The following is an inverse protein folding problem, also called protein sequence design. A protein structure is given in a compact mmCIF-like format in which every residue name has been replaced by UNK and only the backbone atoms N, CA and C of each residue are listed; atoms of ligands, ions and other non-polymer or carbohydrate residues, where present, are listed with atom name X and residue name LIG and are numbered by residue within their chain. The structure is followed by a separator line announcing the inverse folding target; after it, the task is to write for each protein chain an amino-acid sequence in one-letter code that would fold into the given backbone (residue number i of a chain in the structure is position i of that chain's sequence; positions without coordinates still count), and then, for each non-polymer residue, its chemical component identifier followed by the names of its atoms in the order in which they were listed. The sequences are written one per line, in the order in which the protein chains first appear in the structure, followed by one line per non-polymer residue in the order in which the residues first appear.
data_IF_363146348244
#
_entry.id   IF_363146348244
#
_cell.length_a   1.000
_cell.length_b   1.000
_cell.length_c   1.000
_cell.angle_alpha   90.00
_cell.angle_beta   90.00
_cell.angle_gamma   90.00
#
_symmetry.space_group_name_H-M   'P 1'
#
loop_
_entity.id
_entity.type
_entity.pdbx_description
1 polymer ?
#
# COMPACT_ATOMS: atom_id res chain seq x y z
N UNK A 1 -0.05 -16.07 -1.45
CA UNK A 1 -0.23 -14.13 -2.30
C UNK A 1 -0.89 -13.01 -1.65
N UNK A 2 -2.03 -13.49 -1.24
CA UNK A 2 -2.78 -11.88 -0.42
C UNK A 2 -1.68 -11.72 0.51
N UNK A 3 -1.32 -12.58 1.91
CA UNK A 3 -0.59 -12.27 2.88
C UNK A 3 0.58 -11.63 2.45
N UNK A 4 1.20 -12.69 1.48
CA UNK A 4 2.91 -11.60 0.94
C UNK A 4 2.43 -10.28 0.54
N UNK A 5 1.97 -10.24 -0.33
CA UNK A 5 1.58 -8.66 -0.62
C UNK A 5 1.39 -7.70 0.85
N UNK A 6 0.53 -8.11 1.22
CA UNK A 6 0.13 -7.36 2.64
C UNK A 6 1.40 -7.09 3.31
N UNK A 7 2.34 -8.11 3.63
CA UNK A 7 3.03 -8.07 4.40
C UNK A 7 4.65 -7.37 3.55
N UNK A 8 3.98 -7.23 2.10
CA UNK A 8 5.23 -6.62 1.70
C UNK A 8 4.99 -4.56 2.14
N UNK A 9 3.64 -4.31 2.04
CA UNK A 9 3.28 -2.79 2.00
C UNK A 9 3.48 -2.47 3.65
N UNK A 10 3.73 -3.62 4.50
CA UNK A 10 3.54 -3.69 5.88
C UNK A 10 5.33 -3.52 6.61
N UNK A 11 6.13 -3.95 5.89
CA UNK A 11 7.61 -4.12 6.00
C UNK A 11 8.03 -2.48 5.40
N UNK A 12 7.79 -2.41 4.08
CA UNK A 12 7.68 -1.01 3.75
C UNK A 12 7.48 0.35 4.00
N UNK A 13 6.17 0.19 4.93
CA UNK A 13 5.28 1.60 5.67
C UNK A 13 6.27 1.43 7.02
N UNK A 14 6.83 0.26 7.15
CA UNK A 14 7.59 0.61 8.94
C UNK A 14 8.92 0.78 8.60
N UNK A 15 9.64 1.12 7.39
CA UNK A 15 11.31 1.59 7.74
C UNK A 15 11.33 2.70 8.10
N UNK A 16 12.21 3.23 8.59
CA UNK A 16 12.80 4.63 8.80
C UNK A 16 12.29 5.81 7.85
N UNK A 17 12.04 5.40 6.67
CA UNK A 17 12.04 6.28 5.55
C UNK A 17 10.55 6.74 5.54
N UNK A 18 9.72 5.70 5.51
CA UNK A 18 8.17 6.00 5.57
C UNK A 18 7.64 6.21 6.98
N UNK A 19 7.65 5.27 7.62
CA UNK A 19 7.82 5.47 9.56
C UNK A 19 6.06 5.76 9.80
N UNK A 20 4.98 5.01 8.28
CA UNK A 20 3.67 4.93 8.73
C UNK A 20 3.11 3.84 9.91
N UNK A 21 4.22 2.87 9.74
CA UNK A 21 3.49 1.48 10.79
C UNK A 21 4.43 1.62 12.27
N UNK A 22 4.18 1.63 13.48
CA UNK A 22 4.41 1.52 14.74
C UNK A 22 4.22 -0.04 14.64
N UNK A 23 5.19 -1.29 14.40
CA UNK A 23 5.35 -2.59 14.84
C UNK A 23 5.27 -2.79 16.25
N UNK A 24 3.85 -3.60 16.58
CA UNK A 24 4.85 -3.79 18.05
C UNK A 24 5.80 -4.88 18.20
N UNK A 25 6.45 -4.45 19.51
CA UNK A 25 7.81 -4.98 19.97
C UNK A 25 7.46 -6.66 19.77
N UNK A 26 6.73 -7.27 20.21
CA UNK A 26 6.55 -8.84 20.38
C UNK A 26 6.95 -9.65 19.31
N UNK A 27 6.56 -8.66 17.92
CA UNK A 27 6.19 -9.29 16.82
C UNK A 27 8.00 -9.11 16.35
N UNK A 28 8.42 -8.08 16.72
CA UNK A 28 9.83 -7.78 16.19
C UNK A 28 11.25 -8.23 16.49
N UNK A 29 12.49 -8.73 15.74
CA UNK A 29 13.50 -9.05 16.76
C UNK A 29 14.08 -7.87 16.85
N UNK A 30 15.23 -7.77 18.15
CA UNK A 30 16.28 -7.19 17.70
C UNK A 30 17.59 -7.29 17.12
N UNK A 31 18.48 -6.50 16.84
CA UNK A 31 19.93 -6.65 16.24
C UNK A 31 20.27 -6.35 17.35
N UNK A 32 21.48 -7.85 17.40
CA UNK A 32 22.84 -7.51 18.08
C UNK A 32 23.44 -6.64 17.94
N UNK A 33 23.88 -5.88 16.87
CA UNK A 33 24.81 -4.64 16.90
C UNK A 33 24.13 -3.44 16.53
N UNK A 34 22.66 -3.60 16.66
CA UNK A 34 21.83 -2.02 16.21
C UNK A 34 20.37 -1.77 17.54
N UNK A 35 20.90 -1.51 18.33
CA UNK A 35 20.09 -1.63 19.34
C UNK A 35 18.50 -1.41 19.10
N UNK A 36 18.38 -0.19 18.27
CA UNK A 36 17.48 0.31 17.95
C UNK A 36 16.60 0.09 17.02
N UNK A 37 17.21 -1.13 16.27
CA UNK A 37 16.83 -1.55 14.98
C UNK A 37 15.79 -2.80 15.27
N UNK A 38 14.30 -2.45 15.14
CA UNK A 38 13.56 -3.54 14.78
C UNK A 38 13.48 -3.87 13.51
N UNK A 39 13.24 -5.71 13.53
CA UNK A 39 13.46 -6.13 12.27
C UNK A 39 12.10 -6.79 12.06
N UNK A 40 11.28 -6.63 10.88
CA UNK A 40 9.62 -7.50 10.98
C UNK A 40 9.77 -8.85 10.50
N UNK A 41 10.38 -9.66 10.95
CA UNK A 41 11.30 -10.94 11.04
C UNK A 41 10.00 -11.58 10.54
N UNK A 42 9.18 -11.56 11.23
CA UNK A 42 7.67 -12.51 11.30
C UNK A 42 7.19 -12.24 9.62
N UNK A 43 6.81 -10.65 9.39
CA UNK A 43 6.38 -10.56 8.07
C UNK A 43 7.19 -10.81 6.68
N UNK A 44 8.29 -10.87 6.88
CA UNK A 44 9.70 -11.55 5.92
C UNK A 44 9.37 -13.31 6.26
N UNK A 45 9.20 -13.37 6.81
CA UNK A 45 8.57 -15.27 6.87
C UNK A 45 7.18 -15.54 6.50
N UNK A 46 6.22 -14.52 6.33
CA UNK A 46 4.91 -14.74 6.15
C UNK A 46 4.88 -14.58 4.52
N UNK A 47 5.65 -13.47 4.08
CA UNK A 47 5.92 -13.07 2.56
C UNK A 47 6.92 -14.69 2.06
N UNK A 48 7.61 -14.79 2.17
CA UNK A 48 8.54 -15.93 1.83
C UNK A 48 7.94 -17.68 2.14
N UNK A 49 7.03 -17.73 3.19
CA UNK A 49 6.01 -18.60 2.52
C UNK A 49 5.35 -18.99 1.87
N UNK A 50 5.02 -17.82 1.16
CA UNK A 50 4.28 -18.04 -0.26
C UNK A 50 5.14 -18.94 -1.30
N UNK A 51 6.55 -19.31 -1.63
CA UNK A 51 7.48 -19.71 -1.68
C UNK A 51 6.77 -21.55 -1.76
N UNK A 52 6.86 -22.13 -0.78
CA UNK A 52 6.49 -23.45 -0.14
C UNK A 52 4.89 -23.87 -1.07
N UNK A 53 4.04 -22.37 -0.81
CA UNK A 53 2.47 -22.75 -0.78
C UNK A 53 2.61 -23.19 -2.67
N UNK A 54 3.46 -22.06 -3.29
CA UNK A 54 3.18 -22.41 -4.75
C UNK A 54 3.63 -23.47 -5.38
N UNK A 55 5.43 -24.10 -5.03
CA UNK A 55 5.78 -25.40 -5.38
C UNK A 55 5.03 -26.40 -5.02
N UNK A 56 4.15 -26.01 -3.82
CA UNK A 56 2.90 -27.24 -3.76
C UNK A 56 2.11 -27.42 -4.36
N UNK A 57 1.53 -26.11 -5.26
CA UNK A 57 0.96 -26.40 -6.46
C UNK A 57 1.52 -26.87 -7.64
N UNK A 58 2.64 -26.81 -8.13
CA UNK A 58 3.27 -27.10 -9.06
C UNK A 58 3.27 -28.30 -8.90
N UNK A 59 4.07 -28.67 -7.83
CA UNK A 59 3.94 -30.30 -7.57
C UNK A 59 2.73 -31.74 -7.69
N UNK A 60 1.92 -31.32 -7.61
CA UNK A 60 0.46 -31.38 -7.89
C UNK A 60 0.18 -31.54 -9.06
N UNK A 61 0.43 -30.47 -9.58
CA UNK A 61 0.13 -29.87 -11.02
C UNK A 61 0.50 -31.15 -11.66
N UNK A 62 2.08 -31.07 -11.83
CA UNK A 62 2.75 -31.88 -12.45
C UNK A 62 2.67 -33.89 -12.50
N UNK A 63 1.92 -33.85 -11.18
CA UNK A 63 1.84 -35.23 -10.15
C UNK A 63 0.89 -35.92 -11.20
N UNK A 64 0.11 -34.43 -11.03
CA UNK A 64 -1.31 -35.03 -12.20
C UNK A 64 -1.48 -35.04 -13.14
N UNK A 65 -0.36 -34.84 -14.02
CA UNK A 65 -0.12 -34.20 -15.75
C UNK A 65 -0.20 -35.55 -16.66
N UNK A 66 -1.33 -35.68 -17.51
CA UNK A 66 -1.43 -36.97 -18.13
C UNK A 66 -1.31 -38.71 -17.15
N UNK A 67 -2.06 -38.58 -16.49
CA UNK A 67 -2.48 -40.09 -15.85
C UNK A 67 -3.37 -40.76 -16.24
N UNK A 68 -3.12 -41.52 -16.71
CA UNK A 68 -4.59 -42.44 -17.29
C UNK A 68 -5.44 -42.43 -16.71
N UNK A 69 -6.76 -42.91 -16.29
CA UNK A 69 -7.62 -43.18 -15.72
C UNK A 69 -7.78 -44.83 -15.47
N UNK A 70 -8.60 -44.91 -13.95
CA UNK A 70 -8.70 -43.92 -13.34
C UNK A 70 -8.10 -43.72 -11.64
N UNK A 71 -7.59 -44.73 -10.83
CA UNK A 71 -6.61 -45.21 -10.08
C UNK A 71 -5.38 -45.20 -10.36
N UNK A 72 -4.20 -44.27 -9.86
CA UNK A 72 -2.74 -44.54 -9.85
C UNK A 72 -2.18 -44.23 -8.58
N UNK A 73 -1.20 -45.31 -8.05
CA UNK A 73 -0.55 -45.15 -7.18
C UNK A 73 0.12 -43.59 -6.56
N UNK A 74 0.81 -42.85 -7.95
CA UNK A 74 1.17 -41.43 -8.29
C UNK A 74 0.33 -40.14 -7.05
N UNK A 75 -0.70 -40.98 -7.33
CA UNK A 75 -1.76 -40.02 -6.82
C UNK A 75 -1.86 -39.97 -4.80
N UNK A 76 -0.80 -40.86 -4.52
CA UNK A 76 -0.79 -40.84 -3.12
C UNK A 76 0.38 -39.82 -2.66
N UNK A 77 1.35 -38.80 -3.45
CA UNK A 77 2.08 -38.29 -3.33
C UNK A 77 1.67 -36.54 -3.23
N UNK A 78 0.64 -36.54 -3.60
CA UNK A 78 -0.02 -35.07 -3.42
C UNK A 78 -0.51 -34.76 -2.07
N UNK A 79 -0.94 -35.72 -0.62
CA UNK A 79 -1.31 -35.46 0.55
C UNK A 79 -0.10 -34.79 1.54
N UNK A 80 0.88 -35.07 1.17
CA UNK A 80 1.93 -34.50 1.93
C UNK A 80 2.08 -32.99 1.75
N UNK A 81 2.32 -32.37 0.62
CA UNK A 81 2.72 -31.35 -0.03
C UNK A 81 0.96 -30.35 0.54
N UNK A 82 -0.14 -31.13 0.60
CA UNK A 82 -1.43 -30.73 0.50
C UNK A 82 -1.46 -29.76 2.16
N UNK A 83 -0.85 -30.90 3.11
CA UNK A 83 -1.30 -30.81 4.35
C UNK A 83 -0.26 -30.19 4.96
N UNK A 84 1.31 -30.04 4.29
CA UNK A 84 2.41 -28.67 4.86
C UNK A 84 1.53 -27.23 4.10
N UNK A 85 1.02 -27.15 3.25
CA UNK A 85 0.23 -25.87 2.66
C UNK A 85 -0.86 -25.12 3.63
N UNK A 86 -1.59 -26.45 3.53
CA UNK A 86 -2.73 -26.40 4.73
C UNK A 86 -2.30 -25.27 6.33
N UNK A 87 -0.99 -26.14 6.65
CA UNK A 87 -0.57 -25.95 7.81
C UNK A 87 -0.24 -24.39 8.00
N UNK A 88 0.98 -24.08 7.04
CA UNK A 88 1.13 -23.16 6.60
C UNK A 88 0.50 -22.05 6.59
N UNK A 89 -0.55 -22.19 5.93
CA UNK A 89 -1.68 -21.07 5.61
C UNK A 89 -2.46 -20.73 7.07
N UNK A 90 -2.63 -21.50 7.54
CA UNK A 90 -3.02 -21.78 9.29
C UNK A 90 -2.11 -21.12 10.50
N UNK A 91 -1.70 -21.16 10.03
CA UNK A 91 -0.36 -20.71 11.39
C UNK A 91 -0.02 -19.16 10.87
N UNK A 92 0.13 -18.79 9.69
CA UNK A 92 0.70 -17.75 9.21
C UNK A 92 -0.67 -16.73 9.14
N UNK A 93 -2.07 -17.10 8.64
CA UNK A 93 -3.36 -16.43 8.77
C UNK A 93 -3.26 -16.30 10.41
N UNK A 94 -3.41 -16.85 11.53
CA UNK A 94 -3.16 -16.45 12.97
C UNK A 94 -2.54 -15.80 13.25
N UNK A 95 -1.13 -15.42 12.80
CA UNK A 95 -0.53 -14.52 13.91
C UNK A 95 -0.72 -13.29 12.61
N UNK A 96 -0.69 -13.29 11.96
CA UNK A 96 -1.22 -12.13 11.23
C UNK A 96 -2.26 -11.52 11.66
N UNK A 97 -3.52 -12.00 11.92
CA UNK A 97 -4.64 -11.68 12.43
C UNK A 97 -3.92 -10.95 14.13
N UNK A 98 -3.40 -11.56 14.69
CA UNK A 98 -2.92 -11.09 15.93
C UNK A 98 -2.17 -9.54 16.07
N UNK A 99 -1.41 -10.09 14.90
CA UNK A 99 -0.44 -8.74 14.88
C UNK A 99 -1.17 -7.38 14.41
N UNK A 100 -2.41 -7.64 13.15
CA UNK A 100 -3.30 -6.44 12.59
C UNK A 100 -3.87 -5.65 13.88
N UNK A 101 -4.44 -6.57 14.69
CA UNK A 101 -4.73 -5.97 16.22
C UNK A 101 -3.54 -5.08 16.71
N UNK A 102 -2.17 -4.98 16.92
CA UNK A 102 -1.55 -4.48 17.50
C UNK A 102 -0.67 -3.63 16.84
N UNK A 103 -0.91 -3.25 15.67
CA UNK A 103 0.22 -2.55 14.86
C UNK A 103 -0.78 -0.80 15.06
N UNK A 104 0.39 -0.16 15.38
CA UNK A 104 -0.13 1.55 15.86
C UNK A 104 0.41 1.96 13.92
N UNK A 105 -0.98 3.39 13.37
CA UNK A 105 -0.39 4.00 12.46
C UNK A 105 0.50 5.28 13.42
N UNK A 106 1.40 5.84 12.59
CA UNK A 106 1.57 7.24 13.00
C UNK A 106 1.36 8.26 12.23
N UNK A 107 -0.15 8.59 13.20
CA UNK A 107 -0.90 9.65 12.03
C UNK A 107 -0.19 10.86 11.94
N UNK A 108 0.54 11.42 13.06
CA UNK A 108 1.75 12.88 12.54
C UNK A 108 2.50 12.61 11.60
N UNK A 109 3.23 11.24 11.27
CA UNK A 109 3.90 11.27 9.95
C UNK A 109 3.47 10.73 8.46
N UNK A 110 2.21 10.23 8.76
CA UNK A 110 0.84 10.03 7.85
C UNK A 110 0.68 11.59 7.02
N UNK A 111 -0.26 12.25 8.19
CA UNK A 111 -0.68 14.00 7.69
C UNK A 111 0.44 14.92 7.34
N UNK A 112 1.33 14.38 7.62
CA UNK A 112 2.65 14.99 7.27
C UNK A 112 3.26 15.06 5.79
N UNK A 113 3.10 13.77 5.49
CA UNK A 113 2.75 13.51 3.55
C UNK A 113 2.09 13.26 2.91
N UNK A 114 0.41 13.74 3.23
CA UNK A 114 -0.32 14.52 2.86
C UNK A 114 -0.04 15.91 2.12
N UNK A 115 0.61 15.96 1.88
CA UNK A 115 1.91 17.84 1.67
C UNK A 115 1.70 17.10 -0.05
N UNK A 116 0.92 18.07 -0.92
CA UNK A 116 1.19 18.24 -2.35
C UNK A 116 0.24 17.97 -3.03
N UNK A 117 0.74 18.18 -4.50
CA UNK A 117 -0.49 17.60 -5.70
C UNK A 117 -0.77 16.19 -5.80
N UNK A 118 -0.90 15.71 -4.92
CA UNK A 118 -1.71 14.38 -4.78
C UNK A 118 -3.31 14.34 -5.32
N UNK A 119 -3.64 15.93 -4.63
CA UNK A 119 -4.90 15.99 -4.41
C UNK A 119 -5.30 17.11 -5.98
N UNK A 120 -4.32 17.33 -6.63
CA UNK A 120 -4.58 17.96 -8.21
C UNK A 120 -5.83 17.43 -9.03
N UNK A 121 -5.67 16.12 -9.01
CA UNK A 121 -6.92 15.62 -10.03
C UNK A 121 -8.59 15.99 -9.25
N UNK A 122 -8.05 15.92 -8.20
CA UNK A 122 -9.97 16.52 -7.53
C UNK A 122 -10.21 17.99 -8.07
N UNK A 123 -9.08 18.37 -8.15
CA UNK A 123 -9.58 20.21 -8.89
C UNK A 123 -9.87 20.11 -9.86
N UNK A 124 -9.07 19.21 -11.34
CA UNK A 124 -9.58 18.82 -12.48
C UNK A 124 -11.13 18.52 -12.12
N UNK A 125 -11.14 17.33 -11.62
CA UNK A 125 -12.90 17.14 -11.22
C UNK A 125 -13.67 18.18 -11.16
N UNK A 126 -13.42 18.93 -9.93
CA UNK A 126 -14.31 19.98 -9.52
C UNK A 126 -14.66 20.76 -10.49
N UNK A 127 -13.57 21.50 -11.44
CA UNK A 127 -13.79 21.71 -12.48
C UNK A 127 -14.64 21.82 -13.91
N UNK A 128 -14.30 20.38 -14.01
CA UNK A 128 -15.01 19.40 -15.00
C UNK A 128 -16.60 19.77 -14.56
N UNK A 129 -17.03 19.68 -13.13
CA UNK A 129 -18.15 19.89 -12.67
C UNK A 129 -18.70 21.38 -12.95
N UNK A 130 -18.05 22.17 -12.74
CA UNK A 130 -18.56 23.89 -12.88
C UNK A 130 -18.85 23.99 -14.71
N UNK A 131 -18.64 22.75 -15.08
CA UNK A 131 -18.48 23.06 -16.76
C UNK A 131 -17.80 23.43 -17.23
N UNK A 132 -15.89 23.42 -16.89
CA UNK A 132 -14.99 23.53 -18.02
C UNK A 132 -14.73 22.40 -18.64
N UNK A 133 -14.35 23.00 -19.32
CA UNK A 133 -13.80 22.05 -20.66
C UNK A 133 -13.06 20.76 -19.86
N UNK A 134 -12.41 19.65 -20.15
CA UNK A 134 -11.42 18.53 -19.50
C UNK A 134 -10.06 19.64 -20.08
N UNK A 135 -10.17 19.45 -21.01
CA UNK A 135 -8.46 19.94 -21.12
C UNK A 135 -8.31 21.26 -20.95
N UNK A 136 -9.28 22.37 -20.76
CA UNK A 136 -9.05 23.59 -19.94
C UNK A 136 -9.10 23.36 -18.46
N UNK A 137 -9.24 22.68 -17.85
CA UNK A 137 -9.66 22.31 -17.10
C UNK A 137 -8.22 21.83 -16.03
N UNK A 138 -7.78 20.83 -17.06
CA UNK A 138 -6.25 19.85 -16.76
C UNK A 138 -5.13 20.65 -17.21
N UNK A 139 -5.30 22.18 -17.90
CA UNK A 139 -4.30 22.88 -18.40
C UNK A 139 -4.43 23.81 -17.24
N UNK A 140 -5.23 24.52 -17.20
CA UNK A 140 -5.71 25.47 -15.81
C UNK A 140 -4.90 24.87 -14.29
N UNK A 141 -5.20 23.46 -13.96
CA UNK A 141 -4.73 22.97 -12.95
C UNK A 141 -3.23 22.77 -12.88
N UNK A 142 -2.42 22.10 -14.24
CA UNK A 142 -1.39 22.04 -14.35
C UNK A 142 -0.48 23.00 -14.24
N UNK A 143 -0.76 24.21 -14.84
CA UNK A 143 -0.07 25.64 -14.61
C UNK A 143 -0.22 26.21 -13.52
N UNK A 144 -1.36 25.93 -12.55
CA UNK A 144 -1.64 26.23 -10.81
C UNK A 144 0.01 24.94 -10.09
N UNK A 145 -0.59 23.83 -10.25
CA UNK A 145 0.98 23.04 -10.05
C UNK A 145 2.21 23.48 -9.92
N UNK A 146 2.59 23.46 -11.60
CA UNK A 146 3.78 24.58 -11.91
C UNK A 146 4.12 25.40 -10.65
N UNK A 147 3.11 26.54 -10.80
CA UNK A 147 3.19 27.66 -10.08
C UNK A 147 3.58 27.59 -8.60
N UNK A 148 3.10 26.45 -7.70
CA UNK A 148 3.18 26.19 -6.92
C UNK A 148 4.55 25.44 -6.60
N UNK A 149 5.44 24.77 -7.80
CA UNK A 149 6.69 24.20 -7.69
C UNK A 149 7.86 25.16 -7.90
N UNK A 150 7.26 26.27 -8.84
CA UNK A 150 8.57 27.13 -9.08
C UNK A 150 8.75 27.79 -8.07
N UNK A 151 7.20 28.70 -6.49
CA UNK A 151 7.39 29.42 -6.07
C UNK A 151 7.83 28.79 -4.57
N UNK A 152 7.68 27.52 -4.15
CA UNK A 152 7.61 26.70 -3.27
C UNK A 152 6.49 26.86 -2.06
N UNK A 153 5.08 26.99 -2.77
CA UNK A 153 4.12 27.41 -1.66
C UNK A 153 3.01 26.09 -1.78
N UNK A 154 2.90 25.84 -0.91
CA UNK A 154 1.79 25.04 -0.80
C UNK A 154 0.25 25.60 -1.36
N UNK A 155 -0.38 24.55 -2.03
CA UNK A 155 -2.02 25.12 -2.31
C UNK A 155 -2.63 25.63 -1.86
N UNK A 156 -3.00 25.67 -0.36
CA UNK A 156 -3.58 25.91 0.93
C UNK A 156 -3.45 27.12 1.16
N UNK A 157 -1.94 27.80 0.58
CA UNK A 157 -1.74 29.26 1.18
C UNK A 157 -1.80 30.26 0.03
N UNK A 158 -2.19 29.29 -1.22
CA UNK A 158 -2.29 30.49 -2.49
C UNK A 158 -3.79 31.68 -2.19
N UNK A 159 -3.28 32.56 -2.27
CA UNK A 159 -4.68 33.75 -2.38
C UNK A 159 -5.08 33.32 -3.70
N UNK A 160 -6.51 34.32 -3.09
CA UNK A 160 -7.75 33.43 -4.20
C UNK A 160 -7.53 34.76 -5.52
N UNK A 161 -6.62 35.84 -5.33
CA UNK A 161 -6.48 36.61 -6.48
C UNK A 161 -5.47 35.91 -7.20
N UNK A 162 -4.62 34.85 -6.98
CA UNK A 162 -3.84 34.04 -7.87
C UNK A 162 -4.54 33.30 -8.26
N UNK A 163 -5.10 32.14 -7.48
CA UNK A 163 -6.24 30.93 -7.88
C UNK A 163 -6.98 31.59 -8.86
N UNK A 164 -7.61 32.48 -8.62
CA UNK A 164 -8.24 33.57 -10.27
C UNK A 164 -7.96 33.59 -11.02
N UNK A 165 -6.36 33.89 -11.44
CA UNK A 165 -5.25 33.97 -12.79
C UNK A 165 -5.47 32.91 -13.55
N UNK A 166 -6.05 31.19 -12.90
CA UNK A 166 -5.84 30.48 -13.41
C UNK A 166 -6.78 29.51 -13.86
N UNK A 167 -8.03 30.18 -12.95
CA UNK A 167 -9.61 29.70 -13.16
C UNK A 167 -10.44 30.33 -12.41
N UNK A 168 -11.35 31.26 -12.92
CA UNK A 168 -12.44 32.07 -12.02
C UNK A 168 -13.00 31.65 -10.99
N UNK A 169 -13.53 29.85 -11.21
CA UNK A 169 -13.68 29.25 -10.45
C UNK A 169 -13.44 28.53 -9.32
N UNK A 170 -11.75 28.56 -8.87
CA UNK A 170 -11.20 28.25 -7.89
C UNK A 170 -10.79 29.51 -6.95
N UNK A 171 -11.40 29.33 -5.76
CA UNK A 171 -10.81 30.59 -4.50
C UNK A 171 -10.46 29.00 -3.26
N UNK A 172 -9.78 29.84 -2.08
CA UNK A 172 -9.61 29.13 -0.85
C UNK A 172 -10.33 28.20 -0.53
N UNK A 173 -11.52 28.92 -0.38
CA UNK A 173 -12.88 27.69 0.00
C UNK A 173 -13.06 26.32 -0.58
N UNK A 174 -13.11 26.18 -2.05
CA UNK A 174 -12.92 25.60 -2.57
C UNK A 174 -11.51 24.49 -2.29
N UNK A 175 -10.64 24.98 -2.45
CA UNK A 175 -9.11 24.18 -2.34
C UNK A 175 -9.76 24.08 -1.24
N UNK A 176 -9.79 24.24 0.20
CA UNK A 176 -9.99 23.22 1.01
C UNK A 176 -11.07 22.59 1.52
N UNK A 177 -12.39 22.70 1.03
CA UNK A 177 -12.98 21.66 1.08
C UNK A 177 -12.36 20.16 -0.10
N UNK A 178 -11.74 20.35 -0.82
CA UNK A 178 -11.25 19.13 -2.04
C UNK A 178 -9.87 18.81 -1.54
N UNK A 179 -9.06 19.59 -0.29
CA UNK A 179 -8.16 18.62 0.07
C UNK A 179 -8.80 18.11 1.60
N UNK A 180 -7.99 16.95 1.57
CA UNK A 180 -8.43 16.13 2.90
C UNK A 180 -7.93 16.99 3.89
N UNK A 181 -8.94 17.16 5.30
CA UNK A 181 -8.47 17.69 6.42
C UNK A 181 -7.58 16.97 7.07
#
# INVERSE_FOLDING_TARGET
MHLSRMCEDFILYSTEEFNFFILPEEFCTGSSLLPHKKNPDFLELVRGFSGPVFSTLTSVLVTMKGLPLSYNRDMQVNKLPLFSSAQILKDEIKIMAEFVKKIKLNIEKIEKEKKGFLYAPKIVEYLVYQGVPFSSAYESVAQLVRYCEENKINLEKIPDKVLQKFNKELNREVIKKLLPL
#
